data_IF_642639002968
#
_entry.id   IF_642639002968
#
_cell.length_a   1.000
_cell.length_b   1.000
_cell.length_c   1.000
_cell.angle_alpha   90.00
_cell.angle_beta   90.00
_cell.angle_gamma   90.00
#
_symmetry.space_group_name_H-M   'P 1'
#
loop_
_entity.id
_entity.type
_entity.pdbx_description
1 polymer ?
#
# COMPACT_ATOMS: atom_id res chain seq x y z
N UNK A 1 22.83 -1.14 6.15
CA UNK A 1 21.43 -0.07 4.99
C UNK A 1 20.44 0.21 6.29
N UNK A 2 20.23 1.14 6.94
CA UNK A 2 19.17 1.35 7.56
C UNK A 2 17.54 1.35 6.77
N UNK A 3 16.57 0.93 7.41
CA UNK A 3 14.86 1.28 6.82
C UNK A 3 14.59 2.88 6.62
N UNK A 4 14.33 3.50 5.96
CA UNK A 4 13.68 4.64 6.03
C UNK A 4 11.90 4.49 6.79
N UNK A 5 11.65 5.50 7.56
CA UNK A 5 10.45 5.49 8.50
C UNK A 5 9.87 6.74 8.54
N UNK A 6 8.70 6.85 8.82
CA UNK A 6 7.81 7.80 8.09
C UNK A 6 6.55 7.88 8.75
N UNK A 7 6.00 8.70 9.73
CA UNK A 7 4.51 8.48 10.25
C UNK A 7 3.59 9.80 9.66
N UNK A 8 2.58 9.40 8.87
CA UNK A 8 1.53 10.21 8.96
C UNK A 8 1.56 11.82 9.31
N UNK A 9 1.65 11.51 10.69
CA UNK A 9 1.21 12.80 11.99
C UNK A 9 2.43 13.58 11.22
N UNK A 10 3.60 13.40 11.24
CA UNK A 10 4.83 14.23 10.10
C UNK A 10 3.96 15.50 9.22
N UNK A 11 3.31 15.02 8.49
CA UNK A 11 2.71 16.22 7.61
C UNK A 11 1.66 16.99 7.81
N UNK A 12 1.21 17.14 9.19
CA UNK A 12 0.30 18.00 9.60
C UNK A 12 -1.37 17.51 9.44
N UNK A 13 -2.07 17.89 10.14
CA UNK A 13 -3.30 17.57 10.04
C UNK A 13 -4.53 18.96 10.08
N UNK A 14 -5.29 19.25 9.38
CA UNK A 14 -5.95 18.16 8.40
C UNK A 14 -4.70 17.98 7.01
N UNK A 15 -4.94 17.25 6.19
CA UNK A 15 -3.97 16.91 4.64
C UNK A 15 -4.68 18.32 4.07
N UNK A 16 -3.46 19.09 3.67
CA UNK A 16 -3.82 20.11 2.60
C UNK A 16 -3.60 19.50 0.96
N UNK A 17 -2.97 17.97 0.78
CA UNK A 17 -2.41 17.67 -0.16
C UNK A 17 -1.88 16.15 0.22
N UNK A 18 -1.99 15.12 -1.02
CA UNK A 18 -1.36 13.60 -0.86
C UNK A 18 -0.06 13.80 0.34
N UNK A 19 0.17 12.88 1.24
CA UNK A 19 1.31 12.80 1.70
C UNK A 19 2.68 12.24 1.39
N UNK A 20 3.55 12.65 0.57
CA UNK A 20 4.74 11.39 -0.02
C UNK A 20 5.42 11.17 0.68
N UNK A 21 4.51 9.57 1.17
CA UNK A 21 5.01 8.65 2.45
C UNK A 21 6.83 8.22 2.60
N UNK A 22 6.90 7.59 0.97
CA UNK A 22 8.33 6.89 0.34
C UNK A 22 8.02 7.37 -0.96
N UNK A 23 9.51 8.99 -1.33
CA UNK A 23 9.18 9.39 -2.44
C UNK A 23 10.38 9.21 -3.10
N UNK A 24 10.79 9.74 -4.08
CA UNK A 24 12.21 10.26 -4.66
C UNK A 24 13.42 10.03 -3.84
N UNK A 25 13.42 11.20 -2.72
CA UNK A 25 14.18 11.21 -2.06
C UNK A 25 14.53 10.21 -0.95
N UNK A 26 13.90 9.37 -0.87
CA UNK A 26 14.22 7.70 -0.11
C UNK A 26 14.70 7.22 -0.90
N UNK A 27 15.11 7.64 -1.72
CA UNK A 27 15.11 6.64 -2.80
C UNK A 27 14.72 4.76 -2.96
N UNK A 28 13.56 4.69 -3.07
CA UNK A 28 13.31 3.60 -3.14
C UNK A 28 13.44 3.13 -4.69
N UNK A 29 13.77 1.43 -4.31
CA UNK A 29 14.33 1.09 -5.98
C UNK A 29 13.02 0.81 -7.05
N UNK A 30 11.65 0.67 -6.70
CA UNK A 30 10.45 0.20 -7.42
C UNK A 30 9.58 1.42 -7.14
N UNK A 31 8.96 1.38 -6.26
CA UNK A 31 7.83 2.40 -6.01
C UNK A 31 8.04 3.51 -4.99
N UNK A 32 6.90 4.42 -5.27
CA UNK A 32 6.70 5.60 -4.40
C UNK A 32 5.37 4.95 -3.67
N UNK A 33 5.30 5.73 -2.20
CA UNK A 33 3.79 5.41 -1.57
C UNK A 33 2.93 6.95 -1.16
N UNK A 34 2.15 7.17 -1.40
CA UNK A 34 1.69 8.25 -0.73
C UNK A 34 0.17 8.04 -0.11
N UNK A 35 0.05 9.12 1.10
CA UNK A 35 -1.41 8.77 1.81
C UNK A 35 -2.25 10.05 1.26
N UNK A 36 -3.46 9.56 1.18
CA UNK A 36 -4.60 11.04 1.10
C UNK A 36 -5.59 10.74 1.91
N UNK A 37 -6.50 11.68 2.05
CA UNK A 37 -7.97 12.11 2.54
C UNK A 37 -8.61 12.57 1.68
N UNK A 38 -9.47 11.88 1.84
CA UNK A 38 -11.19 12.36 0.58
C UNK A 38 -12.30 12.73 0.93
N UNK A 39 -12.40 13.97 1.36
CA UNK A 39 -13.31 14.53 2.51
C UNK A 39 -15.15 14.24 1.66
N UNK A 40 -15.73 14.03 2.84
CA UNK A 40 -17.27 13.77 2.30
C UNK A 40 -17.60 14.82 0.84
N UNK A 41 -18.39 14.13 -0.01
CA UNK A 41 -18.64 15.21 -1.03
C UNK A 41 -17.57 15.71 -1.81
N UNK A 42 -16.46 15.44 -1.88
CA UNK A 42 -14.92 15.30 -2.57
C UNK A 42 -14.54 14.32 -3.30
N UNK A 43 -13.67 14.57 -4.26
CA UNK A 43 -13.20 13.29 -5.01
C UNK A 43 -11.25 13.23 -4.99
N UNK A 44 -10.46 12.05 -5.33
CA UNK A 44 -8.89 12.48 -5.41
C UNK A 44 -9.20 12.97 -6.92
N UNK A 45 -7.73 13.63 -7.27
CA UNK A 45 -7.19 13.59 -8.46
C UNK A 45 -8.62 12.57 -9.55
N UNK A 46 -8.68 13.34 -10.58
CA UNK A 46 -9.37 12.90 -11.73
C UNK A 46 -8.22 12.67 -13.04
N UNK A 47 -7.76 11.68 -13.76
CA UNK A 47 -6.89 11.62 -14.10
C UNK A 47 -6.95 10.04 -15.09
N UNK A 48 -5.89 10.18 -15.72
CA UNK A 48 -5.57 9.34 -16.95
C UNK A 48 -3.81 8.94 -17.02
N UNK A 49 -3.29 7.98 -17.30
CA UNK A 49 -1.87 7.80 -17.49
C UNK A 49 -1.81 6.20 -17.81
N UNK A 50 -0.11 6.16 -18.03
CA UNK A 50 0.08 4.99 -18.48
C UNK A 50 0.96 4.09 -17.59
N UNK A 51 0.56 4.00 -16.63
CA UNK A 51 0.99 3.17 -15.47
C UNK A 51 -0.39 2.75 -14.38
N UNK A 52 -0.31 1.64 -13.75
CA UNK A 52 -1.12 1.52 -12.74
C UNK A 52 -1.39 2.39 -11.39
N UNK A 53 -2.22 1.84 -10.54
CA UNK A 53 -2.22 2.35 -9.23
C UNK A 53 -2.48 0.96 -7.99
N UNK A 54 -1.81 0.75 -7.54
CA UNK A 54 -2.34 -0.37 -6.01
C UNK A 54 -2.33 0.56 -4.74
N UNK A 55 -4.23 0.85 -4.48
CA UNK A 55 -4.70 1.48 -3.77
C UNK A 55 -4.46 0.07 -2.63
N UNK A 56 -4.72 0.95 -1.12
CA UNK A 56 -5.30 0.33 0.07
C UNK A 56 -6.56 1.33 0.67
N UNK A 57 -7.93 0.93 1.01
CA UNK A 57 -8.60 1.78 1.66
C UNK A 57 -8.62 1.73 3.10
N UNK A 58 -7.77 2.37 4.09
CA UNK A 58 -7.60 2.03 5.18
C UNK A 58 -8.52 2.03 6.25
N UNK A 59 -9.65 3.63 5.83
CA UNK A 59 -11.08 3.60 6.53
C UNK A 59 -11.76 4.41 5.96
N UNK A 60 -13.47 4.33 5.79
CA UNK A 60 -14.42 5.17 4.92
C UNK A 60 -14.80 4.28 3.83
N UNK A 61 -15.56 4.75 3.25
CA UNK A 61 -16.16 3.99 2.55
C UNK A 61 -16.88 5.37 1.16
N UNK A 62 -16.96 4.92 -0.50
CA UNK A 62 -17.13 5.59 -1.31
C UNK A 62 -17.27 4.37 -2.74
N UNK A 63 -17.13 5.43 -3.91
CA UNK A 63 -17.60 4.97 -5.40
C UNK A 63 -15.82 5.23 -5.82
N UNK A 64 -15.14 3.74 -6.24
CA UNK A 64 -14.01 4.04 -7.63
C UNK A 64 -14.58 4.24 -8.83
N UNK A 65 -14.89 5.41 -9.28
CA UNK A 65 -15.28 6.00 -10.94
C UNK A 65 -13.67 5.24 -11.87
N UNK A 66 -14.16 4.22 -12.66
CA UNK A 66 -12.69 3.39 -13.73
C UNK A 66 -13.76 3.62 -14.97
N UNK A 67 -13.34 4.17 -15.87
CA UNK A 67 -13.59 4.38 -17.31
C UNK A 67 -14.94 4.28 -17.23
N UNK A 68 -15.46 5.37 -16.68
CA UNK A 68 -17.03 6.00 -16.38
C UNK A 68 -17.79 5.07 -15.92
N UNK A 69 -17.14 3.44 -15.11
CA UNK A 69 -18.26 2.69 -14.38
C UNK A 69 -17.74 2.87 -12.71
N UNK A 70 -18.75 2.59 -12.09
CA UNK A 70 -18.72 2.51 -10.78
C UNK A 70 -18.76 1.03 -10.13
N UNK A 71 -17.52 1.92 -9.00
CA UNK A 71 -17.42 0.45 -8.32
C UNK A 71 -17.07 0.97 -6.40
N UNK A 72 -18.10 0.21 -5.77
CA UNK A 72 -18.39 0.54 -4.41
C UNK A 72 -17.18 -0.01 -3.46
N UNK A 73 -16.45 1.05 -2.70
CA UNK A 73 -15.02 0.90 -2.35
C UNK A 73 -15.27 1.31 -1.01
N UNK A 74 -14.76 0.07 0.13
CA UNK A 74 -14.72 0.43 1.38
C UNK A 74 -13.27 0.20 2.19
N UNK A 75 -13.31 0.16 3.86
CA UNK A 75 -12.50 -0.02 4.63
C UNK A 75 -12.18 -1.71 4.33
N UNK A 76 -10.29 -1.67 4.22
CA UNK A 76 -10.06 -2.88 3.77
C UNK A 76 -9.99 -3.36 2.50
N UNK A 77 -10.39 -2.67 1.61
CA UNK A 77 -10.26 -3.21 -0.05
C UNK A 77 -9.06 -2.78 -0.44
N UNK A 78 -8.47 -3.84 -1.32
CA UNK A 78 -7.19 -3.50 -2.21
C UNK A 78 -7.50 -3.12 -3.61
N UNK A 79 -7.52 -2.55 -4.32
CA UNK A 79 -7.81 -1.95 -5.46
C UNK A 79 -6.12 -2.27 -6.56
N UNK A 80 -6.51 -2.64 -7.36
CA UNK A 80 -5.28 -2.63 -8.94
C UNK A 80 -6.37 -1.66 -9.87
N UNK A 81 -5.98 -0.56 -9.97
CA UNK A 81 -6.48 -0.10 -10.94
C UNK A 81 -5.58 -0.31 -12.71
N UNK A 82 -6.10 -0.39 -13.88
CA UNK A 82 -5.20 -0.79 -14.80
C UNK A 82 -4.75 0.05 -15.62
N UNK A 83 -3.25 0.48 -16.01
CA UNK A 83 -2.87 1.81 -16.72
C UNK A 83 -3.57 1.80 -17.61
N UNK A 84 -4.02 3.75 -18.50
CA UNK A 84 -4.65 3.94 -19.40
C UNK A 84 -6.16 4.30 -19.01
N UNK A 85 -6.52 3.92 -17.78
CA UNK A 85 -7.81 4.38 -18.08
C UNK A 85 -7.87 5.12 -16.83
N UNK A 86 -9.19 5.96 -17.34
CA UNK A 86 -9.56 7.10 -16.40
C UNK A 86 -10.39 6.80 -15.09
N UNK A 87 -9.77 7.64 -14.22
CA UNK A 87 -10.09 7.11 -12.90
C UNK A 87 -10.12 8.22 -12.07
N UNK A 88 -11.07 7.85 -11.05
CA UNK A 88 -10.90 8.89 -9.45
C UNK A 88 -11.72 8.29 -8.40
N UNK A 89 -11.90 8.26 -7.43
CA UNK A 89 -12.53 8.00 -6.09
C UNK A 89 -13.11 9.43 -5.41
N UNK A 90 -14.22 8.40 -5.42
CA UNK A 90 -15.49 9.80 -5.07
C UNK A 90 -16.10 9.08 -3.21
N UNK A 91 -15.96 10.12 -2.36
CA UNK A 91 -16.60 9.88 -1.21
C UNK A 91 -18.36 11.08 -1.73
N UNK A 92 -18.62 9.99 -1.89
CA UNK A 92 -19.77 10.67 -2.54
C UNK A 92 -21.46 10.68 -1.23
N UNK A 93 -21.44 9.89 -0.08
CA UNK A 93 -22.28 9.59 0.63
C UNK A 93 -21.46 9.62 2.28
N UNK A 94 -20.14 9.52 2.42
CA UNK A 94 -19.82 9.00 3.38
C UNK A 94 -20.11 10.38 4.65
N UNK A 95 -20.02 9.49 5.73
CA UNK A 95 -19.91 11.19 6.99
C UNK A 95 -18.33 10.96 7.36
N UNK A 96 -17.85 10.13 6.88
CA UNK A 96 -16.56 10.14 7.11
C UNK A 96 -15.36 10.31 6.24
N UNK A 97 -14.38 10.47 6.28
CA UNK A 97 -12.86 10.49 5.47
C UNK A 97 -12.94 9.55 4.56
N UNK A 98 -12.69 9.31 3.87
CA UNK A 98 -12.21 8.07 3.08
C UNK A 98 -9.83 8.47 3.23
N UNK A 99 -9.88 7.69 3.80
CA UNK A 99 -8.41 7.55 4.55
C UNK A 99 -7.73 6.31 3.11
N UNK A 100 -6.85 6.28 2.83
CA UNK A 100 -6.30 5.77 1.73
C UNK A 100 -4.46 5.74 1.41
N UNK A 101 -3.82 4.86 0.99
CA UNK A 101 -2.77 4.90 0.34
C UNK A 101 -2.54 4.11 -0.74
N UNK A 102 -1.78 4.65 -1.46
CA UNK A 102 -1.57 4.44 -2.97
C UNK A 102 0.01 4.26 -3.40
N UNK A 103 0.31 3.49 -4.05
CA UNK A 103 1.54 2.68 -4.32
C UNK A 103 1.40 2.67 -5.73
N UNK A 104 2.97 3.64 -6.80
CA UNK A 104 2.94 3.60 -7.74
C UNK A 104 4.27 3.22 -8.11
N UNK A 105 4.16 2.71 -9.64
CA UNK A 105 5.80 2.47 -9.64
C UNK A 105 6.40 4.20 -9.94
N UNK A 106 7.85 3.78 -9.87
CA UNK A 106 9.01 5.47 -10.01
C UNK A 106 8.53 5.97 -10.98
N UNK A 107 8.27 5.71 -12.43
CA UNK A 107 8.19 6.49 -13.52
C UNK A 107 7.13 7.51 -12.86
N UNK A 108 5.96 7.13 -12.50
CA UNK A 108 4.52 8.07 -12.18
C UNK A 108 5.43 9.26 -11.09
N UNK A 109 6.00 9.05 -10.44
CA UNK A 109 6.98 10.23 -9.28
C UNK A 109 8.03 11.10 -10.19
N UNK A 110 8.71 10.27 -11.39
CA UNK A 110 9.85 10.93 -12.10
C UNK A 110 8.91 11.90 -13.62
N UNK A 111 7.72 11.66 -13.85
CA UNK A 111 6.75 11.94 -15.02
C UNK A 111 6.67 13.54 -14.46
N UNK A 112 6.27 13.66 -13.03
CA UNK A 112 5.91 15.06 -12.57
C UNK A 112 4.56 14.20 -12.26
N UNK A 113 4.09 13.24 -11.90
CA UNK A 113 2.43 13.02 -11.80
C UNK A 113 1.68 12.74 -12.62
N UNK A 114 0.36 13.18 -12.43
CA UNK A 114 -0.86 12.35 -13.07
C UNK A 114 -0.80 13.27 -14.57
N UNK A 115 -1.24 12.80 -15.91
CA UNK A 115 -1.16 13.22 -17.17
C UNK A 115 -2.34 13.30 -17.39
N UNK A 116 -3.10 14.46 -17.87
CA UNK A 116 -4.51 13.95 -18.07
C UNK A 116 -4.14 13.98 -20.17
N UNK A 117 -3.50 13.12 -20.49
CA UNK A 117 -3.58 12.54 -21.67
C UNK A 117 -4.24 11.35 -22.31
N UNK A 118 -5.09 11.85 -23.57
CA UNK A 118 -5.60 10.42 -23.77
C UNK A 118 -5.72 9.45 -24.00
N UNK A 119 -5.90 8.60 -22.92
CA UNK A 119 -5.78 7.24 -22.78
C UNK A 119 -7.19 7.20 -23.87
N UNK A 120 -6.83 5.64 -24.54
CA UNK A 120 -7.99 4.94 -25.22
C UNK A 120 -9.31 3.97 -24.22
N UNK A 121 -8.49 3.75 -22.98
CA UNK A 121 -8.89 2.89 -21.60
C UNK A 121 -8.37 1.39 -22.59
N UNK A 122 -8.00 1.05 -22.05
CA UNK A 122 -7.61 -0.79 -21.84
C UNK A 122 -8.75 -1.63 -21.86
N UNK A 123 -10.13 -0.95 -21.66
CA UNK A 123 -11.27 -1.55 -21.33
C UNK A 123 -11.55 -2.94 -20.12
N UNK A 124 -10.01 -2.97 -19.70
CA UNK A 124 -10.05 -3.76 -18.21
C UNK A 124 -10.63 -3.14 -17.03
N UNK A 125 -11.29 -3.79 -16.55
CA UNK A 125 -11.59 -3.12 -15.25
C UNK A 125 -11.13 -3.12 -14.04
N UNK A 126 -10.77 -2.62 -12.90
CA UNK A 126 -10.08 -2.14 -11.75
C UNK A 126 -10.32 -3.63 -11.23
N UNK A 127 -9.61 -4.28 -10.68
CA UNK A 127 -9.36 -5.45 -9.30
C UNK A 127 -9.70 -4.98 -8.37
N UNK A 128 -10.58 -5.56 -7.27
CA UNK A 128 -11.11 -4.85 -5.92
C UNK A 128 -11.09 -5.74 -5.17
N UNK A 129 -10.26 -6.22 -3.87
CA UNK A 129 -10.33 -7.48 -3.16
C UNK A 129 -10.53 -6.97 -1.71
N UNK A 130 -10.80 -7.39 -0.75
CA UNK A 130 -11.34 -7.37 0.49
C UNK A 130 -10.36 -8.18 1.49
N UNK A 131 -9.55 -7.70 2.56
CA UNK A 131 -8.41 -8.45 3.49
C UNK A 131 -9.34 -9.69 3.64
N UNK A 132 -10.69 -9.28 3.86
CA UNK A 132 -11.48 -10.30 5.21
C UNK A 132 -12.37 -11.77 4.07
N UNK A 133 -11.58 -11.37 2.82
CA UNK A 133 -11.91 -12.54 1.87
C UNK A 133 -11.01 -13.11 1.59
N UNK A 134 -9.85 -13.32 2.23
CA UNK A 134 -8.50 -14.09 2.47
C UNK A 134 -9.21 -15.23 3.31
N UNK A 135 -8.32 -16.54 2.58
CA UNK A 135 -8.16 -17.68 2.90
C UNK A 135 -7.17 -18.33 2.88
N UNK A 136 -7.15 -20.15 3.36
CA UNK A 136 -5.92 -20.57 2.90
C UNK A 136 -5.09 -20.64 1.85
N UNK A 137 -5.77 -20.94 0.89
CA UNK A 137 -5.39 -20.51 -0.83
C UNK A 137 -4.50 -19.68 -0.93
N UNK A 138 -5.34 -18.32 -0.53
CA UNK A 138 -4.72 -16.90 -0.92
C UNK A 138 -3.48 -16.69 0.47
N UNK A 139 -4.07 -17.28 1.15
CA UNK A 139 -2.65 -16.47 2.54
C UNK A 139 -2.11 -15.49 3.10
N UNK A 140 -1.84 -14.55 2.48
CA UNK A 140 -1.72 -12.99 2.90
C UNK A 140 -1.84 -12.47 1.63
N UNK A 141 -1.88 -12.93 0.29
CA UNK A 141 -1.72 -11.98 -0.87
C UNK A 141 -3.66 -11.63 -0.99
N UNK A 142 -3.06 -10.73 -0.86
CA UNK A 142 -4.56 -9.70 -1.59
C UNK A 142 -4.70 -9.57 -3.14
N UNK A 143 -3.58 -8.79 -3.64
CA UNK A 143 -3.27 -8.27 -5.09
C UNK A 143 -2.14 -9.12 -5.48
N UNK A 144 -1.93 -9.60 -6.81
CA UNK A 144 -0.85 -10.09 -7.44
C UNK A 144 -1.02 -10.54 -8.85
N UNK A 145 -0.31 -11.99 -9.39
CA UNK A 145 -0.18 -11.95 -11.05
C UNK A 145 -2.07 -12.54 -11.38
N UNK A 146 -2.09 -12.77 -10.96
CA UNK A 146 -3.86 -13.64 -10.84
C UNK A 146 -5.12 -12.74 -11.31
N UNK A 147 -4.22 -11.34 -10.68
CA UNK A 147 -5.23 -10.11 -10.78
C UNK A 147 -4.65 -9.39 -12.16
N UNK A 148 -3.68 -9.61 -12.32
CA UNK A 148 -2.76 -8.54 -13.40
C UNK A 148 -2.37 -7.47 -13.47
N UNK A 149 -2.06 -7.44 -11.89
CA UNK A 149 -1.14 -6.51 -11.39
C UNK A 149 0.10 -7.17 -12.00
N UNK A 150 0.80 -5.83 -12.91
CA UNK A 150 2.12 -5.83 -13.28
C UNK A 150 3.45 -6.22 -13.07
N UNK A 151 3.45 -5.13 -11.75
CA UNK A 151 4.49 -4.67 -10.77
C UNK A 151 4.76 -4.94 -9.63
N UNK A 152 3.61 -5.17 -8.89
CA UNK A 152 3.30 -5.16 -7.37
C UNK A 152 2.47 -5.92 -6.63
N UNK A 153 2.69 -7.07 -5.82
CA UNK A 153 1.95 -7.39 -5.00
C UNK A 153 1.88 -7.10 -3.87
N UNK A 154 0.30 -6.33 -3.56
CA UNK A 154 -0.03 -6.47 -1.93
C UNK A 154 -0.43 -7.59 -0.85
N UNK A 155 0.19 -8.09 0.16
CA UNK A 155 0.03 -8.60 1.04
C UNK A 155 -0.75 -8.07 2.49
N UNK A 156 -1.27 -8.63 2.71
CA UNK A 156 -1.99 -8.28 4.20
C UNK A 156 -1.78 -9.23 4.99
N UNK A 157 -0.73 -8.69 5.71
CA UNK A 157 0.07 -9.42 6.73
C UNK A 157 -0.83 -9.19 8.23
N UNK A 158 -1.75 -8.98 8.88
CA UNK A 158 -2.66 -9.23 9.74
C UNK A 158 -2.71 -10.55 10.62
N UNK A 159 -3.22 -10.47 11.88
CA UNK A 159 -3.14 -10.15 13.06
C UNK A 159 -1.93 -10.78 13.45
N UNK A 160 -0.54 -9.99 13.52
CA UNK A 160 0.38 -10.24 14.38
C UNK A 160 -0.23 -10.54 15.67
N UNK A 161 0.06 -11.30 16.32
CA UNK A 161 -0.43 -11.32 17.65
C UNK A 161 0.42 -10.85 18.96
N UNK A 162 0.37 -10.42 19.91
CA UNK A 162 1.11 -10.16 20.80
C UNK A 162 2.56 -11.67 20.91
N UNK A 163 3.67 -11.03 21.27
CA UNK A 163 4.62 -12.07 21.65
C UNK A 163 4.96 -12.92 19.69
N UNK A 164 4.35 -12.52 18.65
CA UNK A 164 4.94 -13.17 17.97
C UNK A 164 5.88 -12.54 17.00
N UNK A 165 6.28 -13.46 16.25
CA UNK A 165 7.71 -13.59 15.36
C UNK A 165 7.89 -13.70 13.90
N UNK A 166 7.89 -13.10 12.94
CA UNK A 166 8.20 -13.53 11.60
C UNK A 166 9.35 -14.31 11.68
N UNK A 167 9.50 -15.63 10.63
CA UNK A 167 10.26 -16.39 10.67
C UNK A 167 10.82 -16.75 11.88
N UNK A 168 10.47 -17.61 12.53
CA UNK A 168 11.16 -17.67 14.01
C UNK A 168 12.27 -18.59 13.80
N UNK A 169 12.16 -19.79 12.95
CA UNK A 169 12.89 -20.76 12.83
C UNK A 169 14.53 -20.20 12.49
N UNK A 170 14.44 -19.56 11.62
CA UNK A 170 15.88 -18.68 10.81
C UNK A 170 16.37 -17.14 11.94
N UNK A 171 15.21 -16.57 12.80
CA UNK A 171 15.33 -15.45 12.98
C UNK A 171 15.34 -13.88 12.36
N UNK A 172 14.51 -14.33 10.83
CA UNK A 172 14.62 -13.33 9.84
C UNK A 172 14.93 -14.03 8.29
N UNK A 173 15.07 -13.02 7.57
CA UNK A 173 15.65 -13.33 6.72
C UNK A 173 15.69 -12.43 5.10
N UNK A 174 16.56 -12.20 4.63
CA UNK A 174 17.01 -11.37 3.40
C UNK A 174 16.85 -11.96 2.12
N UNK A 175 16.70 -11.08 1.06
CA UNK A 175 16.05 -11.13 -0.19
C UNK A 175 16.62 -9.81 -1.03
N UNK A 176 16.51 -10.51 -2.23
CA UNK A 176 17.10 -9.13 -3.22
C UNK A 176 15.93 -7.70 -3.53
N UNK A 177 15.20 -7.93 -3.02
CA UNK A 177 13.78 -6.69 -3.32
C UNK A 177 13.45 -6.29 -1.84
N UNK A 178 13.07 -4.89 -2.15
CA UNK A 178 12.19 -4.14 -0.97
C UNK A 178 11.03 -4.64 -0.56
N UNK A 179 10.91 -4.21 0.75
CA UNK A 179 9.30 -3.79 1.22
C UNK A 179 8.96 -2.74 1.31
N UNK A 180 7.74 -2.47 0.49
CA UNK A 180 7.09 -1.03 1.41
C UNK A 180 5.68 -1.04 1.95
N UNK A 181 6.44 -1.21 3.44
CA UNK A 181 4.85 -1.28 4.38
C UNK A 181 4.49 -0.14 5.23
N UNK A 182 2.82 -0.35 5.45
CA UNK A 182 1.95 0.87 6.01
C UNK A 182 1.50 -0.30 7.08
N UNK A 183 1.84 0.47 8.12
CA UNK A 183 1.55 0.07 9.50
C UNK A 183 -0.27 0.46 9.91
N UNK A 184 -1.02 -0.47 9.66
CA UNK A 184 -2.69 -0.48 9.55
C UNK A 184 -2.85 0.15 11.62
N UNK A 185 -2.75 -0.47 11.91
CA UNK A 185 -3.00 -0.47 13.54
C UNK A 185 -1.62 -1.41 14.41
N UNK A 186 -1.81 -1.15 15.60
CA UNK A 186 -1.00 -1.55 16.53
C UNK A 186 0.52 -0.78 16.37
N UNK A 187 1.09 -1.65 17.03
CA UNK A 187 2.69 -1.78 17.31
C UNK A 187 3.49 -2.80 17.00
N UNK A 188 4.20 -2.87 16.71
CA UNK A 188 5.60 -3.50 16.70
C UNK A 188 7.30 -3.38 16.59
N UNK A 189 8.27 -4.47 17.13
CA UNK A 189 9.39 -3.71 16.33
C UNK A 189 9.42 -4.35 15.09
N UNK A 190 10.32 -3.81 13.97
CA UNK A 190 11.34 -4.16 13.02
C UNK A 190 12.51 -4.12 13.29
N UNK A 191 13.08 -5.57 13.06
CA UNK A 191 14.69 -5.48 13.17
C UNK A 191 15.14 -5.43 11.54
N UNK A 192 16.16 -4.43 11.79
CA UNK A 192 16.40 -4.59 10.25
C UNK A 192 17.78 -4.32 10.61
N UNK A 193 19.18 -4.89 9.48
CA UNK A 193 20.34 -4.76 9.58
C UNK A 193 20.82 -5.13 10.85
N UNK A 194 20.76 -6.02 12.20
CA UNK A 194 21.12 -6.14 13.22
C UNK A 194 20.44 -4.87 14.66
N UNK A 195 19.60 -3.64 13.53
CA UNK A 195 19.00 -2.31 14.79
C UNK A 195 17.36 -3.11 15.18
N UNK A 196 17.35 -2.50 15.90
CA UNK A 196 15.47 -2.78 16.94
C UNK A 196 15.01 -1.27 16.27
N UNK A 197 14.24 -1.44 15.80
CA UNK A 197 13.42 0.22 15.16
C UNK A 197 11.80 -0.11 15.83
N UNK A 198 10.87 0.85 16.97
CA UNK A 198 9.60 0.35 17.24
C UNK A 198 9.39 1.15 15.52
N UNK A 199 8.14 0.54 15.48
CA UNK A 199 6.89 0.89 14.48
C UNK A 199 5.37 1.19 14.95
N UNK A 200 4.85 1.82 14.43
CA UNK A 200 3.53 1.82 14.83
C UNK A 200 2.06 2.46 13.59
N UNK A 201 1.04 2.39 14.27
CA UNK A 201 0.18 2.59 13.07
C UNK A 201 0.59 3.95 12.77
N UNK A 202 0.49 4.33 11.44
CA UNK A 202 0.31 5.77 10.61
C UNK A 202 1.79 5.09 9.93
N UNK A 203 2.80 4.60 10.62
CA UNK A 203 3.87 4.64 9.96
C UNK A 203 4.28 3.92 8.63
N UNK A 204 4.91 4.54 8.02
CA UNK A 204 5.42 3.75 6.38
C UNK A 204 6.62 3.43 6.41
N UNK A 205 7.11 2.43 5.82
CA UNK A 205 8.48 1.83 5.62
C UNK A 205 9.25 1.36 4.49
N UNK A 206 10.52 1.60 4.14
CA UNK A 206 10.58 1.56 3.26
C UNK A 206 12.12 0.40 3.65
N UNK A 207 11.82 -1.11 3.68
CA UNK A 207 12.80 -2.02 4.04
C UNK A 207 14.21 -2.10 2.61
N UNK A 208 15.17 -1.82 3.28
CA UNK A 208 16.24 -2.55 1.74
C UNK A 208 16.40 -3.85 1.01
N UNK A 209 16.12 -3.46 0.38
CA UNK A 209 16.77 -5.08 -0.67
C UNK A 209 18.31 -5.57 0.20
N UNK A 210 18.34 -6.44 0.48
CA UNK A 210 19.10 -7.85 1.02
C UNK A 210 19.81 -7.31 1.97
N UNK A 211 18.78 -6.07 3.38
CA UNK A 211 19.39 -6.38 4.33
C UNK A 211 18.20 -7.33 5.37
N UNK A 212 19.03 -7.99 5.89
CA UNK A 212 19.10 -9.04 7.08
C UNK A 212 17.22 -8.35 7.83
N UNK A 213 16.16 -8.92 8.01
CA UNK A 213 14.77 -8.20 9.34
C UNK A 213 14.08 -8.90 9.31
N UNK A 214 13.29 -8.77 10.36
CA UNK A 214 12.63 -9.82 10.76
C UNK A 214 11.25 -8.46 11.87
N UNK A 215 10.43 -9.35 12.18
CA UNK A 215 8.74 -8.19 12.66
C UNK A 215 8.89 -8.85 14.03
N UNK A 216 8.90 -8.50 15.54
CA UNK A 216 8.56 -9.46 16.19
C UNK A 216 7.12 -8.32 16.89
N UNK A 217 5.91 -8.65 17.63
CA UNK A 217 4.88 -8.13 17.99
C UNK A 217 5.52 -8.16 19.38
N UNK A 218 5.90 -7.12 20.48
CA UNK A 218 6.65 -7.12 21.66
C UNK A 218 5.50 -5.98 22.48
N UNK A 219 4.46 -5.77 21.71
CA UNK A 219 3.42 -5.27 22.61
C UNK A 219 2.13 -5.91 23.19
N UNK A 220 1.26 -5.50 23.86
CA UNK A 220 -0.20 -6.41 24.72
C UNK A 220 -1.07 -6.29 23.10
N UNK A 221 -1.33 -5.74 22.19
CA UNK A 221 -2.02 -5.82 21.26
C UNK A 221 -1.68 -6.23 19.69
N UNK A 222 -2.70 -6.90 19.08
CA UNK A 222 -2.39 -7.59 17.85
C UNK A 222 -1.53 -6.04 17.01
N UNK A 223 -0.58 -6.22 16.22
CA UNK A 223 -0.50 -5.25 15.08
C UNK A 223 -1.11 -6.15 13.66
N UNK A 224 -1.50 -4.88 12.39
CA UNK A 224 -2.11 -5.26 11.11
C UNK A 224 -0.96 -4.38 10.35
N UNK A 225 -0.50 -4.62 9.31
CA UNK A 225 0.08 -3.90 8.26
C UNK A 225 -0.19 -4.74 6.72
N UNK A 226 -0.07 -3.64 5.76
CA UNK A 226 0.02 -4.20 4.36
C UNK A 226 1.28 -3.83 3.85
N UNK A 227 1.45 -4.31 3.13
CA UNK A 227 3.08 -4.70 2.30
C UNK A 227 2.97 -4.62 0.96
N UNK A 228 3.67 -4.11 0.38
CA UNK A 228 3.97 -3.96 -1.04
C UNK A 228 5.57 -5.16 -1.88
N UNK A 229 5.10 -6.04 -2.43
CA UNK A 229 6.63 -6.68 -2.66
C UNK A 229 6.57 -6.06 -4.49
N UNK A 230 7.40 -5.90 -5.18
CA UNK A 230 7.64 -5.85 -6.65
C UNK A 230 7.09 -7.32 -7.04
N UNK A 231 6.43 -7.91 -7.79
CA UNK A 231 5.79 -9.03 -8.27
C UNK A 231 6.56 -9.77 -8.61
N UNK A 232 7.78 -9.68 -9.31
CA UNK A 232 9.68 -10.47 -9.15
C UNK A 232 9.71 -11.29 -8.16
N UNK A 233 8.83 -10.84 -6.63
CA UNK A 233 9.08 -11.63 -5.49
C UNK A 233 7.78 -12.85 -5.09
N UNK A 234 6.93 -12.56 -6.30
CA UNK A 234 5.76 -13.29 -5.79
C UNK A 234 6.32 -15.25 -5.78
N UNK A 235 5.48 -16.05 -5.15
CA UNK A 235 6.29 -17.00 -4.91
C UNK A 235 7.54 -17.76 -3.85
N UNK A 236 8.16 -16.47 -3.45
CA UNK A 236 9.47 -16.76 -2.57
C UNK A 236 9.16 -16.47 -1.11
N UNK A 237 7.67 -16.38 -0.78
CA UNK A 237 7.69 -16.18 0.69
C UNK A 237 8.47 -15.33 1.37
N UNK A 238 7.57 -14.18 1.14
CA UNK A 238 7.99 -12.62 2.08
C UNK A 238 7.38 -13.11 4.04
#
# INVERSE_FOLDING_TARGET
MEPMIRNISSFGTPLTSSARLVWLDDNPPTCTMTYSEIKPGKTSIHHIHPWEHEVYIISGSGTLVCDGKEYPVRDGDALYIPPNVDHYTLNNEGREDIHRIEVNHLIAAQSGGAQNEGGTGTGQPPVIRNYRDLNKETGHEILGSRDGAPNYLMLYNGAMAPGAVSHPDTGGHNHPWEHTVFVLDGQATLVCGGKEYTVSQGDAILVPPNVHHQWRNNSDAPMNRVTFNPLSSEGHGG
#
